data_IF_288379602948
#
_entry.id   IF_288379602948
#
_cell.length_a   1.000
_cell.length_b   1.000
_cell.length_c   1.000
_cell.angle_alpha   90.00
_cell.angle_beta   90.00
_cell.angle_gamma   90.00
#
_symmetry.space_group_name_H-M   'P 1'
#
loop_
_entity.id
_entity.type
_entity.pdbx_description
1 polymer ?
#
# COMPACT_ATOMS: atom_id res chain seq x y z
N UNK A 1 20.44 -15.85 -29.43
CA UNK A 1 20.05 -14.45 -29.64
C UNK A 1 20.23 -13.43 -28.60
N UNK A 2 18.98 -13.96 -27.60
CA UNK A 2 18.93 -12.43 -26.43
C UNK A 2 20.37 -12.73 -26.05
N UNK A 3 21.09 -13.41 -24.82
CA UNK A 3 21.47 -13.48 -24.39
C UNK A 3 23.59 -13.00 -24.91
N UNK A 4 23.85 -13.40 -26.29
CA UNK A 4 25.02 -13.37 -27.04
C UNK A 4 25.17 -11.70 -27.93
N UNK A 5 24.09 -11.11 -27.93
CA UNK A 5 23.83 -9.81 -29.04
C UNK A 5 23.08 -9.05 -27.98
N UNK A 6 22.04 -9.08 -27.61
CA UNK A 6 21.20 -7.64 -27.45
C UNK A 6 21.64 -7.18 -25.88
N UNK A 7 21.95 -8.47 -24.92
CA UNK A 7 22.55 -8.00 -23.63
C UNK A 7 23.67 -6.74 -23.19
N UNK A 8 25.14 -7.40 -24.25
CA UNK A 8 25.96 -6.42 -24.28
C UNK A 8 25.12 -5.21 -24.57
N UNK A 9 24.92 -4.99 -25.63
CA UNK A 9 23.68 -3.84 -26.40
C UNK A 9 23.09 -2.72 -24.90
N UNK A 10 22.28 -3.41 -24.61
CA UNK A 10 21.69 -3.13 -23.60
C UNK A 10 22.40 -2.63 -22.16
N UNK A 11 23.44 -3.19 -21.70
CA UNK A 11 24.53 -3.30 -20.86
C UNK A 11 25.47 -1.88 -20.76
N UNK A 12 25.63 -1.68 -22.22
CA UNK A 12 25.93 -0.65 -23.14
C UNK A 12 25.24 0.75 -22.80
N UNK A 13 23.72 0.41 -23.30
CA UNK A 13 23.17 1.73 -23.16
C UNK A 13 22.84 2.02 -21.69
N UNK A 14 22.67 1.00 -20.99
CA UNK A 14 22.28 1.53 -19.53
C UNK A 14 23.71 2.12 -18.54
N UNK A 15 25.07 1.90 -18.95
CA UNK A 15 26.06 2.60 -18.57
C UNK A 15 26.04 3.99 -19.48
N UNK A 16 25.25 4.57 -20.51
CA UNK A 16 25.43 5.38 -20.95
C UNK A 16 24.09 6.52 -20.32
N UNK A 17 24.28 7.89 -19.54
CA UNK A 17 23.56 8.65 -19.26
C UNK A 17 22.40 9.38 -20.32
N UNK A 18 23.07 9.56 -21.60
CA UNK A 18 21.81 9.55 -22.85
C UNK A 18 21.68 9.08 -23.74
N UNK A 19 21.49 7.55 -23.07
CA UNK A 19 20.45 7.03 -23.86
C UNK A 19 19.38 6.36 -23.11
N UNK A 20 18.95 6.74 -21.75
CA UNK A 20 18.21 6.30 -20.63
C UNK A 20 16.66 6.03 -21.18
N UNK A 21 16.58 7.15 -22.15
CA UNK A 21 15.08 6.32 -22.90
C UNK A 21 15.34 5.52 -24.05
N UNK A 22 16.25 5.42 -24.07
CA UNK A 22 16.47 4.12 -25.55
C UNK A 22 16.79 2.72 -24.56
N UNK A 23 17.50 2.51 -23.51
CA UNK A 23 17.81 1.48 -22.70
C UNK A 23 16.14 1.12 -22.33
N UNK A 24 15.72 2.32 -22.00
CA UNK A 24 14.28 1.88 -20.96
C UNK A 24 13.29 1.51 -22.00
N UNK A 25 13.07 1.83 -23.07
CA UNK A 25 12.46 1.57 -24.20
C UNK A 25 12.92 -0.18 -24.98
N UNK A 26 13.99 -0.98 -24.70
CA UNK A 26 14.73 -1.67 -25.16
C UNK A 26 14.00 -2.65 -23.95
N UNK A 27 14.46 -2.47 -22.91
CA UNK A 27 13.88 -2.98 -22.06
C UNK A 27 12.32 -3.27 -22.14
N UNK A 28 11.88 -2.78 -22.09
CA UNK A 28 10.27 -2.82 -22.30
C UNK A 28 10.08 -3.96 -22.76
N UNK A 29 10.51 -3.32 -24.82
CA UNK A 29 10.05 -4.42 -25.86
C UNK A 29 10.59 -6.33 -25.54
N UNK A 30 11.67 -6.35 -24.49
CA UNK A 30 12.03 -7.20 -24.60
C UNK A 30 11.22 -8.20 -23.12
N UNK A 31 10.82 -7.37 -22.33
CA UNK A 31 10.34 -7.84 -20.84
C UNK A 31 8.90 -8.34 -21.60
N UNK A 32 8.16 -8.32 -22.62
CA UNK A 32 7.15 -8.70 -23.36
C UNK A 32 7.22 -10.60 -23.95
N UNK A 33 8.86 -10.55 -23.71
CA UNK A 33 8.97 -11.87 -24.27
C UNK A 33 9.40 -13.12 -23.28
N UNK A 34 9.04 -13.94 -23.07
CA UNK A 34 8.86 -14.76 -21.85
C UNK A 34 10.16 -15.18 -21.77
N UNK A 35 10.96 -15.49 -22.37
CA UNK A 35 12.24 -16.20 -22.67
C UNK A 35 13.43 -14.78 -21.76
N UNK A 36 12.73 -13.80 -22.35
CA UNK A 36 13.75 -12.41 -21.50
C UNK A 36 13.51 -12.11 -20.17
N UNK A 37 12.33 -12.56 -19.65
CA UNK A 37 11.98 -12.08 -18.39
C UNK A 37 12.98 -12.51 -17.55
N UNK A 38 13.23 -13.61 -17.14
CA UNK A 38 14.68 -13.75 -16.31
C UNK A 38 15.62 -13.65 -16.60
N UNK A 39 16.12 -13.18 -17.93
CA UNK A 39 17.42 -12.68 -18.22
C UNK A 39 17.25 -11.18 -17.60
N UNK A 40 15.92 -10.65 -17.45
CA UNK A 40 16.03 -9.02 -17.74
C UNK A 40 16.46 -8.88 -15.87
N UNK A 41 15.15 -9.78 -15.42
CA UNK A 41 15.04 -9.95 -13.90
C UNK A 41 16.45 -10.02 -13.14
N UNK A 42 17.45 -10.67 -13.57
CA UNK A 42 18.56 -11.05 -12.88
C UNK A 42 19.45 -10.26 -13.25
N UNK A 43 19.80 -9.12 -14.36
CA UNK A 43 20.93 -7.93 -14.49
C UNK A 43 20.44 -6.95 -14.28
N UNK A 44 22.41 -6.10 -14.42
CA UNK A 44 21.94 -4.46 -13.93
C UNK A 44 20.66 -3.79 -14.55
N UNK A 45 19.76 -4.62 -15.23
CA UNK A 45 18.38 -3.88 -15.79
C UNK A 45 17.36 -3.39 -14.99
N UNK A 46 17.38 -4.42 -14.09
CA UNK A 46 16.64 -4.21 -12.74
C UNK A 46 16.92 -2.75 -11.84
N UNK A 47 18.36 -2.54 -11.26
CA UNK A 47 18.43 -1.82 -10.69
C UNK A 47 18.51 0.02 -11.26
N UNK A 48 19.08 -0.23 -13.08
CA UNK A 48 18.61 0.87 -13.68
C UNK A 48 17.27 1.50 -13.94
N UNK A 49 16.45 0.24 -14.35
CA UNK A 49 14.49 0.57 -13.87
C UNK A 49 14.61 1.34 -12.28
N UNK A 50 14.89 0.65 -11.65
CA UNK A 50 14.58 1.27 -10.15
C UNK A 50 15.13 2.63 -10.21
N UNK A 51 16.85 3.03 -10.74
CA UNK A 51 16.93 4.17 -10.58
C UNK A 51 16.25 5.57 -11.84
N UNK A 52 15.71 5.08 -12.65
CA UNK A 52 14.64 5.48 -13.61
C UNK A 52 13.35 6.21 -13.09
N UNK A 53 12.77 5.06 -12.12
CA UNK A 53 11.52 5.87 -11.22
C UNK A 53 11.91 6.74 -10.20
N UNK A 54 13.26 6.36 -9.83
CA UNK A 54 13.75 7.53 -8.53
C UNK A 54 13.95 8.89 -9.09
N UNK A 55 14.47 9.03 -9.85
CA UNK A 55 15.12 10.02 -10.54
C UNK A 55 14.19 10.85 -11.60
N UNK A 56 15.06 12.02 -11.72
CA UNK A 56 14.25 12.97 -12.61
C UNK A 56 14.24 12.72 -13.96
N UNK A 57 13.85 11.85 -14.43
CA UNK A 57 13.49 11.13 -16.15
C UNK A 57 12.78 11.81 -16.20
N UNK A 58 12.26 11.47 -17.54
CA UNK A 58 11.16 12.05 -18.40
C UNK A 58 9.95 10.64 -18.23
N UNK A 59 8.56 11.23 -18.88
CA UNK A 59 7.66 10.92 -17.85
C UNK A 59 7.33 9.45 -18.65
N UNK A 60 7.38 9.44 -19.93
CA UNK A 60 7.67 7.85 -20.54
C UNK A 60 8.08 6.75 -19.95
N UNK A 61 10.01 7.21 -19.97
CA UNK A 61 10.84 7.27 -19.37
C UNK A 61 10.13 5.95 -17.70
N UNK A 62 9.26 6.66 -17.05
CA UNK A 62 8.88 6.15 -15.94
C UNK A 62 7.81 5.48 -16.40
N UNK A 63 7.08 5.36 -17.15
CA UNK A 63 6.08 4.41 -17.82
C UNK A 63 6.65 3.52 -18.07
N UNK A 64 7.80 3.53 -18.85
CA UNK A 64 8.42 2.50 -19.40
C UNK A 64 9.19 1.31 -18.90
N UNK A 65 9.38 1.67 -17.67
CA UNK A 65 10.30 1.76 -16.67
C UNK A 65 9.23 0.53 -15.64
N UNK A 66 8.08 1.29 -15.40
CA UNK A 66 7.17 0.62 -14.41
C UNK A 66 6.67 -0.37 -15.32
N UNK A 67 6.10 -0.20 -16.99
CA UNK A 67 5.87 -1.37 -17.21
C UNK A 67 6.34 -2.80 -17.51
N UNK A 68 7.92 -2.54 -17.98
CA UNK A 68 9.13 -3.58 -17.76
C UNK A 68 8.73 -4.19 -16.36
N UNK A 69 8.94 -3.57 -14.95
CA UNK A 69 9.12 -4.21 -13.50
C UNK A 69 7.67 -5.13 -13.80
N UNK A 70 6.24 -4.61 -14.05
CA UNK A 70 5.46 -5.40 -14.24
C UNK A 70 5.35 -6.63 -14.98
N UNK A 71 6.12 -6.66 -16.18
CA UNK A 71 6.35 -7.97 -16.70
C UNK A 71 6.89 -8.60 -16.43
N UNK A 72 8.13 -7.95 -15.79
CA UNK A 72 9.34 -9.18 -15.47
C UNK A 72 8.66 -9.65 -14.00
N UNK A 73 8.13 -9.35 -13.10
CA UNK A 73 7.64 -9.82 -11.69
C UNK A 73 6.34 -10.55 -11.91
N UNK A 74 5.82 -10.69 -13.46
CA UNK A 74 4.31 -12.16 -13.62
C UNK A 74 5.69 -13.18 -13.77
N UNK A 75 6.49 -13.37 -13.12
CA UNK A 75 7.67 -14.39 -13.25
C UNK A 75 8.14 -14.69 -11.83
N UNK A 76 7.40 -15.52 -11.18
CA UNK A 76 7.93 -15.35 -9.78
C UNK A 76 9.18 -15.80 -8.98
N UNK A 77 9.83 -16.66 -10.07
CA UNK A 77 11.47 -16.28 -10.00
C UNK A 77 12.18 -15.29 -9.99
N UNK A 78 11.52 -14.24 -10.53
CA UNK A 78 12.49 -13.07 -10.39
C UNK A 78 12.03 -11.99 -8.91
N UNK A 79 11.10 -12.58 -8.34
CA UNK A 79 10.56 -11.81 -7.31
C UNK A 79 11.93 -11.55 -6.26
N UNK A 80 12.41 -12.58 -5.92
CA UNK A 80 13.53 -12.23 -4.98
C UNK A 80 14.67 -11.20 -5.63
N UNK A 81 14.70 -11.35 -7.13
CA UNK A 81 16.06 -10.30 -7.48
C UNK A 81 15.36 -9.06 -6.98
N UNK A 82 14.60 -8.69 -7.62
CA UNK A 82 13.51 -7.53 -7.73
C UNK A 82 13.34 -6.83 -5.96
N UNK A 83 13.18 -7.47 -5.03
CA UNK A 83 13.15 -7.26 -3.65
C UNK A 83 14.70 -6.94 -2.95
N UNK A 84 15.87 -8.23 -3.52
CA UNK A 84 16.82 -7.63 -3.32
C UNK A 84 17.58 -6.46 -3.72
N UNK A 85 17.10 -5.87 -5.20
CA UNK A 85 17.45 -4.92 -5.92
C UNK A 85 16.68 -3.13 -5.15
N UNK A 86 15.49 -3.85 -4.03
CA UNK A 86 15.30 -2.45 -3.51
C UNK A 86 13.57 -2.15 -4.51
N UNK A 87 12.91 -2.55 -5.10
CA UNK A 87 12.30 -2.45 -5.81
C UNK A 87 11.11 -1.03 -5.41
N UNK A 88 10.49 -1.82 -3.79
CA UNK A 88 9.62 -0.34 -3.38
C UNK A 88 10.35 0.57 -3.28
N UNK A 89 11.53 1.19 -3.14
CA UNK A 89 12.02 2.30 -3.19
C UNK A 89 11.48 3.39 -4.54
N UNK A 90 11.62 2.48 -5.85
CA UNK A 90 11.42 2.91 -7.04
C UNK A 90 9.79 3.08 -7.12
N UNK A 91 9.00 2.18 -6.69
CA UNK A 91 7.08 2.16 -6.15
C UNK A 91 6.85 3.64 -5.54
N UNK A 92 7.72 3.83 -4.51
CA UNK A 92 7.35 5.11 -3.75
C UNK A 92 7.42 6.08 -3.90
N UNK A 93 8.23 6.35 -5.06
CA UNK A 93 8.90 7.46 -5.83
C UNK A 93 7.24 7.62 -7.07
N UNK A 94 6.68 6.36 -7.63
CA UNK A 94 5.45 7.20 -8.31
C UNK A 94 4.32 7.61 -7.10
N UNK A 95 4.38 7.05 -6.14
CA UNK A 95 2.93 7.65 -5.24
C UNK A 95 2.79 9.05 -5.21
N UNK A 96 3.49 10.14 -5.32
CA UNK A 96 2.94 11.38 -5.76
C UNK A 96 2.87 12.07 -6.74
N UNK A 97 2.91 10.89 -8.10
CA UNK A 97 1.94 11.19 -8.83
C UNK A 97 1.34 10.18 -10.03
N UNK A 98 -0.10 10.01 -8.79
CA UNK A 98 -0.71 9.03 -9.24
C UNK A 98 -1.94 8.89 -10.65
N UNK A 99 -1.25 9.23 -11.74
CA UNK A 99 -2.46 9.34 -12.58
C UNK A 99 -2.36 8.66 -14.15
N UNK A 100 -1.30 7.97 -14.26
CA UNK A 100 -1.15 6.68 -15.47
C UNK A 100 -0.70 5.84 -15.18
N UNK A 101 -0.21 5.65 -13.97
CA UNK A 101 0.69 4.46 -13.53
C UNK A 101 -0.62 3.38 -12.30
N UNK A 102 -1.41 3.66 -12.22
CA UNK A 102 -1.88 3.02 -10.64
C UNK A 102 -2.30 1.61 -11.54
N UNK A 103 -2.66 1.42 -12.53
CA UNK A 103 -3.21 -0.24 -12.94
C UNK A 103 -1.84 -0.62 -12.50
N UNK A 104 -0.61 -0.30 -13.11
CA UNK A 104 0.96 -1.53 -13.07
C UNK A 104 1.03 -1.40 -11.87
N UNK A 105 0.85 -0.14 -11.22
CA UNK A 105 1.48 0.22 -9.71
C UNK A 105 1.15 -1.15 -8.86
N UNK A 106 -0.52 -1.21 -8.99
CA UNK A 106 -1.13 -1.89 -8.40
C UNK A 106 -0.89 -3.83 -8.89
N UNK A 107 -0.70 -3.99 -10.07
CA UNK A 107 -0.16 -4.66 -10.66
C UNK A 107 1.01 -5.77 -10.00
N UNK A 108 1.95 -4.94 -9.60
CA UNK A 108 3.04 -5.60 -9.34
C UNK A 108 3.34 -5.28 -8.02
N UNK A 109 2.40 -4.99 -7.40
CA UNK A 109 1.96 -5.08 -5.67
C UNK A 109 1.21 -6.36 -5.63
N UNK A 110 0.59 -6.75 -6.09
CA UNK A 110 -0.14 -8.18 -6.34
C UNK A 110 0.55 -9.07 -6.78
N UNK A 111 1.16 -9.52 -7.99
CA UNK A 111 2.39 -10.33 -7.65
C UNK A 111 3.32 -10.87 -6.79
N UNK A 112 3.68 -9.59 -5.75
CA UNK A 112 4.52 -9.34 -4.92
C UNK A 112 4.14 -10.36 -3.74
N UNK A 113 2.47 -9.67 -3.63
CA UNK A 113 1.66 -10.09 -2.17
C UNK A 113 1.86 -11.41 -2.36
N UNK A 114 1.95 -12.34 -3.34
CA UNK A 114 2.30 -14.01 -3.42
C UNK A 114 3.29 -14.33 -2.11
N UNK A 115 4.28 -13.36 -2.33
CA UNK A 115 5.05 -14.00 -1.45
C UNK A 115 5.26 -13.49 0.39
N UNK A 116 5.28 -14.52 1.36
CA UNK A 116 5.15 -13.90 2.51
C UNK A 116 6.22 -12.70 2.78
N UNK A 117 7.71 -12.54 1.82
CA UNK A 117 8.75 -11.96 2.41
C UNK A 117 8.24 -10.42 1.65
N UNK A 118 7.82 -10.27 0.61
CA UNK A 118 7.20 -9.73 -0.21
C UNK A 118 6.15 -8.65 0.45
N UNK A 119 5.16 -9.35 1.40
CA UNK A 119 4.03 -9.02 1.67
C UNK A 119 4.29 -7.99 3.01
N UNK A 120 5.81 -8.43 3.77
CA UNK A 120 6.24 -7.98 4.67
C UNK A 120 6.76 -6.61 4.70
N UNK A 121 7.61 -6.72 3.69
CA UNK A 121 8.13 -5.44 3.58
C UNK A 121 7.22 -4.41 2.59
N UNK A 122 6.08 -4.94 1.43
CA UNK A 122 4.80 -3.90 1.36
C UNK A 122 4.19 -3.17 2.33
N UNK A 123 4.06 -4.36 3.60
CA UNK A 123 3.54 -3.61 4.83
C UNK A 123 4.37 -2.47 5.56
N UNK A 124 6.00 -3.09 5.45
CA UNK A 124 6.69 -2.25 6.41
C UNK A 124 7.48 -0.75 5.37
N UNK A 125 7.04 -0.88 3.94
CA UNK A 125 7.24 0.14 3.45
C UNK A 125 6.30 1.41 3.76
N UNK A 126 6.70 2.10 3.87
CA UNK A 126 5.81 3.84 4.63
C UNK A 126 5.17 4.56 2.99
N UNK A 127 3.84 4.51 3.16
CA UNK A 127 3.17 5.06 2.16
C UNK A 127 2.67 4.00 1.53
N UNK A 128 3.01 2.66 1.47
CA UNK A 128 2.53 2.01 -0.25
C UNK A 128 0.81 1.34 0.36
N UNK A 129 0.32 1.14 1.85
CA UNK A 129 -0.61 1.25 2.57
C UNK A 129 -1.97 2.41 2.11
N UNK A 130 -1.14 3.50 2.44
CA UNK A 130 -1.77 4.69 2.17
C UNK A 130 -2.27 5.15 0.78
N UNK A 131 -0.94 4.55 -0.01
CA UNK A 131 -1.50 4.74 -1.52
C UNK A 131 -2.61 3.77 -2.15
N UNK A 132 -2.64 3.02 -1.75
CA UNK A 132 -3.93 1.57 -1.81
C UNK A 132 -4.84 2.05 -1.45
N UNK A 133 -5.18 2.92 -0.02
CA UNK A 133 -6.53 3.47 0.38
C UNK A 133 -6.67 4.87 -0.63
N UNK A 134 -5.81 5.44 -0.94
CA UNK A 134 -6.40 6.58 -1.61
C UNK A 134 -6.74 5.77 -2.46
N UNK A 135 -6.11 4.67 -3.68
CA UNK A 135 -7.04 4.49 -4.73
C UNK A 135 -7.90 4.01 -4.93
N UNK A 136 -8.20 3.45 -3.23
CA UNK A 136 -9.99 2.66 -3.29
C UNK A 136 -10.76 3.66 -2.99
N UNK A 137 -10.49 5.32 -2.63
CA UNK A 137 -11.52 6.28 -2.42
C UNK A 137 -11.57 7.15 -3.65
N UNK A 138 -10.98 7.11 -4.13
CA UNK A 138 -10.75 7.99 -5.78
C UNK A 138 -10.38 7.48 -7.23
N UNK A 139 -10.08 6.19 -7.09
CA UNK A 139 -10.11 5.37 -8.09
C UNK A 139 -10.60 5.15 -9.07
N UNK A 140 -10.41 4.76 -10.46
CA UNK A 140 -11.73 4.26 -11.39
C UNK A 140 -12.32 2.59 -10.76
N UNK A 141 -13.55 2.45 -10.94
CA UNK A 141 -13.84 1.25 -10.71
C UNK A 141 -12.65 -0.10 -10.63
N UNK A 142 -12.32 0.04 -11.77
CA UNK A 142 -10.99 -1.46 -11.92
C UNK A 142 -10.16 -1.12 -10.93
N UNK A 143 -9.49 0.53 -10.55
CA UNK A 143 -8.99 0.53 -9.81
C UNK A 143 -8.55 0.06 -8.40
N UNK A 144 -10.12 0.84 -8.19
CA UNK A 144 -10.66 0.22 -7.14
C UNK A 144 -10.48 -1.22 -6.45
N UNK A 145 -11.24 -2.40 -7.47
CA UNK A 145 -11.59 -3.40 -7.51
C UNK A 145 -10.21 -4.37 -7.47
N UNK A 146 -9.07 -3.43 -7.88
CA UNK A 146 -7.50 -3.88 -8.15
C UNK A 146 -7.36 -3.64 -6.35
N UNK A 147 -7.02 -2.63 -5.86
CA UNK A 147 -6.46 -1.88 -4.90
C UNK A 147 -7.29 -2.83 -3.45
N UNK A 148 -8.36 -3.13 -3.51
CA UNK A 148 -9.68 -3.74 -2.71
C UNK A 148 -8.56 -5.41 -2.69
N UNK A 149 -8.50 -6.14 -3.67
CA UNK A 149 -8.14 -7.41 -3.90
C UNK A 149 -6.41 -6.95 -3.29
N UNK A 150 -5.92 -6.47 -3.45
CA UNK A 150 -3.79 -6.34 -2.93
C UNK A 150 -4.50 -6.21 -0.98
N UNK A 151 -5.23 -5.18 -1.10
CA UNK A 151 -5.15 -5.20 0.27
C UNK A 151 -6.06 -6.23 1.52
N UNK A 152 -6.80 -6.99 0.25
CA UNK A 152 -7.56 -8.08 0.92
C UNK A 152 -6.47 -9.54 1.29
N UNK A 153 -5.45 -9.27 -0.15
CA UNK A 153 -4.19 -10.08 0.18
C UNK A 153 -3.37 -10.10 1.94
N UNK A 154 -3.09 -8.96 1.74
CA UNK A 154 -1.81 -8.05 2.70
C UNK A 154 -2.74 -8.88 3.84
N UNK A 155 -4.20 -8.23 4.06
CA UNK A 155 -4.82 -8.00 5.46
C UNK A 155 -4.91 -9.28 6.08
N UNK A 156 -5.26 -10.15 5.35
CA UNK A 156 -5.44 -11.84 5.30
C UNK A 156 -4.24 -12.59 5.70
N UNK A 157 -3.11 -12.31 5.23
CA UNK A 157 -1.63 -12.66 5.79
C UNK A 157 -1.78 -11.51 7.23
N UNK A 158 -1.43 -10.82 7.39
CA UNK A 158 -1.10 -9.93 8.44
C UNK A 158 -2.11 -8.92 9.70
N UNK A 159 -2.50 -9.41 10.44
CA UNK A 159 -3.65 -8.45 10.92
C UNK A 159 -2.96 -7.12 11.45
N UNK A 160 -1.77 -6.70 11.71
CA UNK A 160 -1.09 -5.50 11.43
C UNK A 160 -1.39 -4.63 10.40
N UNK A 161 -1.39 -5.42 9.28
CA UNK A 161 -1.67 -4.86 8.24
C UNK A 161 -3.28 -4.04 8.22
N UNK A 162 -4.35 -4.74 8.82
CA UNK A 162 -5.62 -4.57 8.88
C UNK A 162 -5.49 -3.13 9.46
N UNK A 163 -5.12 -3.27 10.40
CA UNK A 163 -5.35 -2.01 11.39
C UNK A 163 -4.75 -0.92 11.09
N UNK A 164 -3.41 -1.00 10.06
CA UNK A 164 -2.87 0.03 9.22
C UNK A 164 -4.22 0.52 8.41
N UNK A 165 -4.76 -0.23 7.47
CA UNK A 165 -5.61 -0.02 6.41
C UNK A 165 -7.16 0.90 7.05
N UNK A 166 -7.44 0.70 8.28
CA UNK A 166 -8.35 0.64 8.98
C UNK A 166 -7.63 2.26 9.29
N UNK A 167 -6.64 2.73 9.46
CA UNK A 167 -6.54 3.53 9.76
C UNK A 167 -6.30 4.57 8.93
N UNK A 168 -6.02 4.33 7.68
CA UNK A 168 -6.59 4.75 6.47
C UNK A 168 -7.79 5.40 6.46
N UNK A 169 -8.86 5.05 6.98
CA UNK A 169 -10.11 5.51 6.76
C UNK A 169 -10.72 4.77 6.04
N UNK A 170 -10.59 3.87 5.45
CA UNK A 170 -11.14 3.34 4.20
C UNK A 170 -12.77 2.48 4.41
N UNK A 171 -13.06 2.47 5.59
CA UNK A 171 -14.43 1.93 5.72
C UNK A 171 -15.38 2.84 4.87
N UNK A 172 -15.88 3.69 4.45
CA UNK A 172 -16.77 4.19 3.86
C UNK A 172 -16.12 4.11 2.48
N UNK A 173 -15.43 4.02 1.83
CA UNK A 173 -14.81 3.65 0.41
C UNK A 173 -15.33 2.24 0.44
N UNK A 174 -15.10 1.56 0.94
CA UNK A 174 -15.20 -0.22 0.95
C UNK A 174 -17.07 -0.10 1.10
N UNK A 175 -17.49 0.14 1.80
CA UNK A 175 -18.66 0.28 2.30
C UNK A 175 -20.11 0.60 0.55
N UNK A 176 -19.49 1.78 0.27
CA UNK A 176 -19.78 2.45 -1.23
C UNK A 176 -19.49 1.56 -2.05
N UNK A 177 -17.94 1.10 -2.20
CA UNK A 177 -17.71 -0.46 -3.09
C UNK A 177 -18.50 -1.38 -3.67
N UNK A 178 -19.10 -1.92 -1.97
CA UNK A 178 -19.26 -3.34 -1.81
C UNK A 178 -21.05 -2.77 -2.37
N UNK A 179 -22.08 -1.78 -2.64
CA UNK A 179 -22.94 -1.55 -3.24
C UNK A 179 -23.03 -1.35 -4.97
N UNK A 180 -22.03 -0.26 -5.03
CA UNK A 180 -21.96 0.64 -6.58
C UNK A 180 -20.72 0.25 -7.40
N UNK A 181 -19.85 -0.71 -7.05
CA UNK A 181 -18.68 -1.05 -7.40
C UNK A 181 -19.09 -2.59 -8.63
N UNK A 182 -17.55 -2.93 -8.63
CA UNK A 182 -17.75 -3.96 -10.22
C UNK A 182 -18.28 -4.99 -9.35
N UNK A 183 -18.57 -5.97 -10.20
CA UNK A 183 -19.00 -7.46 -9.70
C UNK A 183 -18.19 -8.26 -8.69
N UNK A 184 -16.79 -7.83 -9.15
CA UNK A 184 -15.47 -8.55 -8.19
C UNK A 184 -15.12 -7.28 -7.24
N UNK A 185 -15.33 -6.16 -7.09
CA UNK A 185 -14.54 -5.28 -6.93
C UNK A 185 -16.06 -5.23 -5.40
N UNK A 186 -17.15 -5.65 -5.36
CA UNK A 186 -18.13 -5.80 -4.32
C UNK A 186 -17.89 -6.96 -3.25
N UNK A 187 -17.68 -8.06 -4.64
CA UNK A 187 -17.46 -9.38 -3.30
C UNK A 187 -16.04 -9.05 -2.73
N UNK A 188 -15.03 -8.24 -3.13
CA UNK A 188 -13.79 -7.86 -2.35
C UNK A 188 -14.06 -7.17 -1.12
N UNK A 189 -14.83 -6.36 -1.54
CA UNK A 189 -15.06 -4.70 -0.20
C UNK A 189 -15.78 -6.13 0.74
N UNK A 190 -16.69 -6.40 0.33
CA UNK A 190 -17.33 -7.17 1.90
C UNK A 190 -16.82 -8.44 2.43
N UNK A 191 -15.79 -8.99 1.56
CA UNK A 191 -14.51 -9.60 2.32
C UNK A 191 -13.78 -8.64 3.16
N UNK A 192 -13.18 -7.97 2.55
CA UNK A 192 -12.53 -6.81 3.54
C UNK A 192 -13.56 -6.14 4.81
N UNK A 193 -14.27 -5.99 4.51
CA UNK A 193 -15.27 -5.62 5.99
C UNK A 193 -15.80 -7.01 6.92
N UNK A 194 -16.14 -8.16 6.51
CA UNK A 194 -15.82 -9.27 7.06
C UNK A 194 -14.58 -9.33 7.87
N UNK A 195 -13.39 -9.27 7.15
CA UNK A 195 -12.56 -9.46 7.85
C UNK A 195 -12.09 -8.82 9.00
N UNK A 196 -12.12 -7.40 8.81
CA UNK A 196 -11.91 -6.43 9.72
C UNK A 196 -13.31 -6.62 11.14
N UNK A 197 -14.38 -7.24 10.99
CA UNK A 197 -15.12 -7.30 11.89
C UNK A 197 -14.85 -8.64 12.47
N UNK A 198 -14.44 -9.75 11.86
CA UNK A 198 -14.16 -11.03 12.73
C UNK A 198 -12.71 -10.66 13.55
N UNK A 199 -11.94 -9.99 13.41
CA UNK A 199 -10.69 -9.60 14.01
C UNK A 199 -11.01 -8.64 15.14
N UNK A 200 -11.72 -7.36 14.82
CA UNK A 200 -12.42 -7.01 15.61
C UNK A 200 -13.06 -8.03 16.70
N UNK A 201 -13.66 -8.68 16.55
CA UNK A 201 -14.51 -9.58 18.05
C UNK A 201 -13.62 -10.93 18.37
N UNK A 202 -12.38 -10.63 17.55
CA UNK A 202 -11.13 -11.82 17.78
C UNK A 202 -10.59 -10.75 19.30
N UNK A 203 -10.15 -9.83 18.97
CA UNK A 203 -9.37 -9.07 20.20
C UNK A 203 -10.85 -8.47 21.28
N UNK A 204 -10.86 -9.53 22.75
CA UNK A 204 -11.59 -9.31 22.95
C UNK A 204 -11.62 -7.56 24.58
N UNK A 205 -12.58 -6.98 24.20
CA UNK A 205 -12.49 -5.26 24.84
C UNK A 205 -12.32 -5.94 26.42
N UNK A 206 -11.41 -5.35 26.96
CA UNK A 206 -10.78 -5.28 28.35
C UNK A 206 -12.16 -4.94 28.91
N UNK A 207 -12.76 -6.24 29.70
CA UNK A 207 -13.54 -6.18 30.58
C UNK A 207 -13.92 -4.67 31.32
N UNK A 208 -14.81 -4.32 31.44
CA UNK A 208 -15.18 -3.63 32.64
C UNK A 208 -14.87 -3.70 34.19
N UNK A 209 -13.89 -3.38 34.61
CA UNK A 209 -13.49 -3.84 35.85
C UNK A 209 -14.74 -3.59 37.13
N UNK A 210 -14.85 -5.25 37.69
CA UNK A 210 -16.12 -5.65 38.74
C UNK A 210 -16.19 -4.60 39.62
N UNK A 211 -17.51 -4.49 40.15
CA UNK A 211 -17.23 -3.80 41.25
C UNK A 211 -16.66 -4.45 42.68
N UNK A 212 -15.96 -4.06 43.40
CA UNK A 212 -15.24 -4.40 44.36
C UNK A 212 -16.50 -4.82 44.96
N UNK A 213 -16.54 -6.51 45.81
CA UNK A 213 -17.85 -6.86 46.72
C UNK A 213 -17.75 -5.72 47.82
N UNK A 214 -18.66 -5.37 48.30
CA UNK A 214 -18.95 -5.11 49.34
C UNK A 214 -19.08 -6.13 50.64
N UNK A 215 -18.48 -6.15 51.24
CA UNK A 215 -18.62 -6.93 52.83
C UNK A 215 -18.31 -5.89 53.53
N UNK A 216 -19.61 -5.64 53.96
CA UNK A 216 -20.09 -4.63 55.20
C UNK A 216 -20.34 -5.75 56.32
N UNK A 217 -19.27 -5.37 57.93
CA UNK A 217 -19.88 -5.46 59.10
C UNK A 217 -18.78 -4.73 60.11
N UNK A 218 -19.60 -4.04 60.86
CA UNK A 218 -19.28 -2.66 61.40
C UNK A 218 -18.66 -2.96 63.02
N UNK A 219 -17.58 -1.36 63.32
CA UNK A 219 -17.97 -1.38 64.32
C UNK A 219 -16.71 -0.12 64.27
N UNK A 220 -17.41 1.15 64.95
CA UNK A 220 -16.69 2.63 64.99
C UNK A 220 -16.79 2.85 66.68
N UNK A 221 -16.10 3.91 67.54
CA UNK A 221 -15.23 5.09 66.61
C UNK A 221 -14.47 5.63 67.39
N UNK A 222 -13.41 6.15 66.91
CA UNK A 222 -12.23 7.27 67.40
C UNK A 222 -11.42 8.39 66.70
N UNK A 223 -12.61 9.40 66.46
CA UNK A 223 -11.62 10.86 67.06
C UNK A 223 -11.25 11.58 65.55
N UNK A 224 -11.36 12.79 65.01
CA UNK A 224 -11.38 13.66 63.46
C UNK A 224 -9.77 14.50 64.24
N UNK A 225 -9.29 15.85 63.52
CA UNK A 225 -9.57 15.97 61.88
C UNK A 225 -8.40 16.17 61.21
N UNK A 226 -8.30 16.33 60.08
CA UNK A 226 -8.26 17.16 58.93
C UNK A 226 -7.08 18.44 59.12
N UNK A 227 -5.83 18.58 58.24
CA UNK A 227 -6.59 18.96 56.33
C UNK A 227 -5.82 18.88 55.34
N UNK A 228 -6.63 19.04 53.93
CA UNK A 228 -6.47 19.44 52.36
C UNK A 228 -4.96 19.29 52.08
N UNK A 229 -4.91 18.44 51.23
CA UNK A 229 -4.12 19.48 50.03
C UNK A 229 -4.49 18.72 48.24
N UNK A 230 -4.70 19.70 47.29
CA UNK A 230 -5.97 19.76 46.19
C UNK A 230 -4.90 19.39 45.42
N UNK A 231 -5.21 18.83 44.10
CA UNK A 231 -5.07 18.44 42.60
C UNK A 231 -3.46 18.13 41.67
N UNK A 232 -3.51 18.08 40.75
CA UNK A 232 -4.22 18.17 39.52
C UNK A 232 -4.02 16.53 38.64
N UNK A 233 -5.07 16.02 38.06
CA UNK A 233 -4.96 15.33 36.49
C UNK A 233 -4.28 16.14 35.90
N UNK A 234 -3.08 15.95 34.80
CA UNK A 234 -3.14 16.39 33.63
C UNK A 234 -3.18 15.11 32.90
N UNK A 235 -4.22 15.15 32.01
CA UNK A 235 -4.20 14.61 30.81
C UNK A 235 -3.47 15.51 29.43
N UNK A 236 -2.84 14.70 28.73
CA UNK A 236 -2.27 15.01 27.12
C UNK A 236 -3.43 14.98 26.36
N UNK A 237 -4.19 15.65 25.78
CA UNK A 237 -4.81 15.95 24.80
C UNK A 237 -4.16 16.20 23.52
N UNK A 238 -4.16 15.54 22.73
CA UNK A 238 -4.38 15.92 21.00
C UNK A 238 -3.10 16.27 20.32
N UNK A 239 -2.66 15.34 19.23
CA UNK A 239 -2.20 16.35 18.15
C UNK A 239 -3.78 15.63 17.23
N UNK A 240 -4.53 16.41 16.64
CA UNK A 240 -5.77 15.65 15.73
C UNK A 240 -4.71 16.69 14.24
N UNK A 241 -4.05 16.30 13.46
CA UNK A 241 -3.90 16.85 12.05
C UNK A 241 -5.61 16.28 10.88
N UNK A 242 -5.95 17.84 10.96
CA UNK A 242 -6.57 18.49 9.46
C UNK A 242 -6.21 18.16 9.37
N UNK A 243 -6.13 17.82 7.63
CA UNK A 243 -6.33 17.80 6.29
C UNK A 243 -7.46 17.91 5.66
N UNK A 244 -7.33 19.07 4.74
CA UNK A 244 -8.44 19.54 3.66
C UNK A 244 -9.05 18.60 3.05
N UNK A 245 -10.58 18.69 2.98
CA UNK A 245 -11.58 18.48 2.34
C UNK A 245 -12.17 19.44 1.52
N UNK A 246 -11.60 19.75 0.02
CA UNK A 246 -12.06 20.95 -0.68
C UNK A 246 -13.33 20.13 -1.91
N UNK A 247 -14.85 20.18 -0.88
CA UNK A 247 -15.58 20.12 -2.36
C UNK A 247 -15.64 21.08 -3.45
N UNK A 248 -15.32 20.62 -4.61
CA UNK A 248 -15.63 21.63 -5.77
C UNK A 248 -17.18 21.43 -6.03
N UNK A 249 -17.92 21.75 -6.20
CA UNK A 249 -19.38 21.53 -7.06
C UNK A 249 -19.61 22.58 -8.23
N UNK A 250 -20.26 21.43 -8.88
CA UNK A 250 -20.17 21.62 -10.58
C UNK A 250 -21.97 22.65 -10.61
N UNK A 251 -21.85 23.90 -10.34
CA UNK A 251 -23.11 24.69 -10.72
C UNK A 251 -23.15 24.47 -12.54
N UNK A 252 -24.37 23.78 -12.77
CA UNK A 252 -24.85 23.46 -14.85
C UNK A 252 -25.40 24.86 -14.25
N UNK A 253 -24.96 25.50 -15.57
CA UNK A 253 -25.93 26.70 -16.52
C UNK A 253 -26.25 26.11 -17.76
N UNK A 254 -27.44 26.11 -18.00
CA UNK A 254 -28.28 26.00 -19.47
C UNK A 254 -28.20 27.37 -19.87
N UNK A 255 -27.98 27.45 -21.11
CA UNK A 255 -28.39 28.70 -22.14
C UNK A 255 -27.92 27.46 -23.37
#
# INVERSE_FOLDING_TARGET
MLASGVLPILQKMIANTDAVGAATALCLNLSCLEEAKPIIGTTEAVPFLIWVLKNETDEQCKLDALHTLYNISSLPSNIPHLLSAGIFDGLQALISHPSEHTEKFIAVLIYFASSNTARDEIIATPGLIGALAAILDVGEPVEQEQAAACLLILCNANDKCSQMVLQEGVIPSLVSMSVNGTVRGKQKAQKLLMLFREQRQRDPSPSPTQPRSETSEAAFPGQDPKPLSKSVSRRKVGKAWSFWRKNKSFSVYQC
#
